data_IF_322517321465
#
_entry.id   IF_322517321465
#
_cell.length_a   1.000
_cell.length_b   1.000
_cell.length_c   1.000
_cell.angle_alpha   90.00
_cell.angle_beta   90.00
_cell.angle_gamma   90.00
#
_symmetry.space_group_name_H-M   'P 1'
#
loop_
_entity.id
_entity.type
_entity.pdbx_description
1 polymer ?
#
# COMPACT_ATOMS: atom_id res chain seq x y z
N UNK A 1 -18.55 5.98 -31.53
CA UNK A 1 -19.33 6.34 -32.83
C UNK A 1 -19.65 8.01 -33.06
N UNK A 2 -19.82 8.11 -31.56
CA UNK A 2 -20.44 10.20 -31.71
C UNK A 2 -19.16 10.99 -32.06
N UNK A 3 -18.11 10.71 -31.37
CA UNK A 3 -17.05 11.27 -31.54
C UNK A 3 -16.48 11.94 -32.76
N UNK A 4 -16.43 10.62 -34.17
CA UNK A 4 -15.89 10.71 -35.40
C UNK A 4 -16.99 12.01 -36.38
N UNK A 5 -18.21 11.85 -35.91
CA UNK A 5 -19.22 12.81 -36.43
C UNK A 5 -18.96 13.97 -36.13
N UNK A 6 -18.85 14.34 -34.86
CA UNK A 6 -18.25 15.64 -34.96
C UNK A 6 -16.73 15.92 -35.28
N UNK A 7 -16.04 15.05 -35.63
CA UNK A 7 -14.36 15.62 -36.41
C UNK A 7 -15.00 15.81 -37.89
N UNK A 8 -15.81 14.69 -38.37
CA UNK A 8 -16.22 14.86 -39.90
C UNK A 8 -17.23 16.45 -39.98
N UNK A 9 -17.89 17.01 -39.09
CA UNK A 9 -18.79 17.91 -39.54
C UNK A 9 -17.69 18.93 -39.09
N UNK A 10 -16.60 19.34 -38.53
CA UNK A 10 -15.81 20.16 -37.94
C UNK A 10 -14.54 20.30 -38.28
N UNK A 11 -14.68 19.40 -39.65
CA UNK A 11 -13.55 19.52 -40.84
C UNK A 11 -11.73 19.02 -39.73
N UNK A 12 -12.13 18.50 -39.18
CA UNK A 12 -11.01 18.36 -37.86
C UNK A 12 -9.98 16.83 -38.50
N UNK A 13 -8.65 17.09 -38.55
CA UNK A 13 -8.49 15.70 -38.64
C UNK A 13 -8.04 14.93 -37.49
N UNK A 14 -8.80 13.32 -38.16
CA UNK A 14 -8.96 12.28 -37.29
C UNK A 14 -8.02 11.44 -36.72
N UNK A 15 -8.17 12.09 -35.58
CA UNK A 15 -7.20 11.13 -34.48
C UNK A 15 -7.79 9.70 -34.23
N UNK A 16 -6.32 8.44 -34.23
CA UNK A 16 -6.81 7.56 -33.98
C UNK A 16 -6.86 6.98 -32.72
N UNK A 17 -8.17 6.45 -32.12
CA UNK A 17 -8.60 6.09 -30.73
C UNK A 17 -8.26 4.67 -30.12
N UNK A 18 -7.55 4.32 -29.35
CA UNK A 18 -7.56 3.02 -28.89
C UNK A 18 -8.52 2.82 -27.43
N UNK A 19 -9.32 1.78 -27.79
CA UNK A 19 -10.19 1.63 -26.44
C UNK A 19 -9.61 0.73 -25.86
N UNK A 20 -9.36 0.41 -24.53
CA UNK A 20 -9.26 -0.71 -23.67
C UNK A 20 -10.01 -0.80 -22.34
N UNK A 21 -9.71 -2.00 -21.68
CA UNK A 21 -11.18 -2.24 -21.09
C UNK A 21 -10.47 -1.17 -19.68
N UNK A 22 -11.26 -1.60 -18.58
CA UNK A 22 -10.83 -1.10 -17.19
C UNK A 22 -10.52 -1.77 -16.38
N UNK A 23 -9.43 -1.58 -15.14
CA UNK A 23 -8.77 -2.46 -14.13
C UNK A 23 -9.99 -2.69 -13.37
N UNK A 24 -10.40 -3.78 -13.24
CA UNK A 24 -11.46 -4.34 -11.19
C UNK A 24 -10.59 -4.93 -10.72
N UNK A 25 -10.62 -5.13 -9.61
CA UNK A 25 -10.02 -5.61 -8.64
C UNK A 25 -10.94 -6.65 -7.58
N UNK A 26 -10.74 -7.68 -7.18
CA UNK A 26 -11.32 -8.59 -5.98
C UNK A 26 -11.35 -8.05 -5.14
N UNK A 27 -12.51 -7.62 -3.91
CA UNK A 27 -12.96 -7.64 -3.18
C UNK A 27 -12.60 -6.18 -2.43
N UNK A 28 -11.87 -5.10 -3.91
CA UNK A 28 -12.17 -4.17 -3.63
C UNK A 28 -13.36 -3.20 -3.97
N UNK A 29 -13.60 -1.79 -3.79
CA UNK A 29 -14.05 -0.87 -4.25
C UNK A 29 -13.49 0.18 -5.20
N UNK A 30 -13.85 0.42 -5.97
CA UNK A 30 -13.26 1.59 -6.82
C UNK A 30 -13.95 2.70 -7.63
N UNK A 31 -15.12 3.00 -6.67
CA UNK A 31 -16.10 3.86 -7.40
C UNK A 31 -15.93 4.93 -6.35
N UNK A 32 -14.97 6.04 -7.15
CA UNK A 32 -14.99 7.47 -6.43
C UNK A 32 -16.46 7.79 -5.31
N UNK A 33 -17.88 7.67 -5.95
CA UNK A 33 -18.47 7.49 -5.22
C UNK A 33 -18.73 6.90 -3.43
N UNK A 34 -18.35 5.78 -4.24
CA UNK A 34 -18.27 4.84 -2.79
C UNK A 34 -17.12 4.96 -1.89
N UNK A 35 -16.05 5.41 -2.57
CA UNK A 35 -14.67 5.90 -1.63
C UNK A 35 -15.64 7.03 -0.45
N UNK A 36 -15.82 8.05 -1.49
CA UNK A 36 -16.68 9.60 -0.83
C UNK A 36 -17.06 9.28 0.36
N UNK A 37 -18.01 8.04 0.24
CA UNK A 37 -19.12 7.90 1.59
C UNK A 37 -18.25 7.31 2.43
N UNK A 38 -17.00 6.83 2.57
CA UNK A 38 -16.61 6.23 3.61
C UNK A 38 -15.44 7.05 3.82
N UNK A 39 -14.87 8.21 3.18
CA UNK A 39 -14.33 9.16 4.00
C UNK A 39 -15.14 10.49 4.54
N UNK A 40 -16.65 10.76 4.28
CA UNK A 40 -17.79 11.36 4.65
C UNK A 40 -18.07 11.00 6.13
N UNK A 41 -18.12 9.51 6.35
CA UNK A 41 -18.64 8.65 7.52
C UNK A 41 -17.10 8.45 8.72
N UNK A 42 -16.20 9.16 7.82
CA UNK A 42 -14.97 9.15 8.90
C UNK A 42 -14.15 7.64 9.55
N UNK A 43 -14.45 6.96 8.06
CA UNK A 43 -14.55 4.87 8.63
C UNK A 43 -12.65 4.95 8.57
N UNK A 44 -12.49 6.23 7.59
CA UNK A 44 -10.66 5.83 7.24
C UNK A 44 -10.35 7.64 7.70
N UNK A 45 -8.85 7.65 7.76
CA UNK A 45 -8.28 8.79 8.25
C UNK A 45 -7.74 9.80 6.95
N UNK A 46 -8.10 9.26 6.14
CA UNK A 46 -8.29 10.22 4.92
C UNK A 46 -7.48 9.34 3.77
N UNK A 47 -7.69 10.07 2.51
CA UNK A 47 -7.53 9.35 0.59
C UNK A 47 -6.37 9.12 1.19
N UNK A 48 -5.06 8.99 1.83
CA UNK A 48 -3.98 8.47 2.04
C UNK A 48 -3.69 7.36 2.76
N UNK A 49 -5.08 6.53 3.21
CA UNK A 49 -5.11 5.70 4.45
C UNK A 49 -4.55 4.09 3.82
N UNK A 50 -3.86 3.25 4.52
CA UNK A 50 -2.95 2.25 3.39
C UNK A 50 -4.13 1.23 3.13
N UNK A 51 -5.70 1.16 3.63
CA UNK A 51 -6.55 0.11 3.39
C UNK A 51 -7.52 0.75 1.64
N UNK A 52 -7.10 2.36 1.64
CA UNK A 52 -7.93 2.84 0.50
C UNK A 52 -7.23 2.30 -0.97
N UNK A 53 -7.85 2.02 -1.89
CA UNK A 53 -7.01 1.47 -3.19
C UNK A 53 -6.78 2.88 -4.30
N UNK A 54 -6.41 3.85 -3.33
CA UNK A 54 -5.87 4.54 -4.24
C UNK A 54 -4.15 4.48 -4.46
N UNK A 55 -3.55 5.13 -5.13
CA UNK A 55 -2.16 5.42 -5.36
C UNK A 55 -1.24 5.30 -3.88
N UNK A 56 -1.93 6.49 -3.81
CA UNK A 56 -1.17 7.11 -2.23
C UNK A 56 -1.51 6.46 -1.10
N UNK A 57 -2.58 5.43 -0.99
CA UNK A 57 -2.99 4.77 -0.17
C UNK A 57 -1.62 3.40 -0.09
N UNK A 58 -1.67 2.99 -1.61
CA UNK A 58 -0.57 1.94 -1.87
C UNK A 58 0.24 2.65 -1.46
N UNK A 59 0.94 3.28 -1.88
CA UNK A 59 2.18 3.54 -1.60
C UNK A 59 2.64 4.02 0.02
N UNK A 60 1.51 4.72 0.87
CA UNK A 60 1.65 4.78 2.43
C UNK A 60 1.59 3.02 3.16
N UNK A 61 0.97 1.97 2.38
CA UNK A 61 1.05 0.45 2.73
C UNK A 61 2.56 -0.01 2.24
N UNK A 62 3.44 0.77 1.63
CA UNK A 62 5.10 0.11 1.38
C UNK A 62 5.00 -0.17 -0.16
N UNK A 63 4.00 -0.07 -1.16
CA UNK A 63 3.82 -0.27 -2.50
C UNK A 63 5.15 0.83 -3.22
N UNK A 64 6.31 0.13 -3.81
CA UNK A 64 7.25 0.59 -4.45
C UNK A 64 6.34 1.31 -5.82
N UNK A 65 6.72 2.29 -6.26
CA UNK A 65 6.46 2.50 -7.82
C UNK A 65 6.96 1.91 -9.11
N UNK A 66 8.16 1.19 -8.83
CA UNK A 66 8.42 0.04 -10.00
C UNK A 66 7.93 -0.81 -9.96
N UNK A 67 7.68 -1.30 -8.76
CA UNK A 67 6.32 -3.09 -8.82
C UNK A 67 5.57 -2.58 -9.23
N UNK A 68 4.85 -1.21 -9.27
CA UNK A 68 3.61 -1.26 -9.53
C UNK A 68 3.50 -0.65 -11.18
N UNK A 69 4.25 0.20 -11.57
CA UNK A 69 4.67 -0.20 -13.20
C UNK A 69 4.83 -1.50 -13.86
N UNK A 70 6.02 -2.23 -13.27
CA UNK A 70 5.76 -3.29 -13.72
C UNK A 70 4.92 -4.57 -13.74
N UNK A 71 4.38 -4.12 -12.82
CA UNK A 71 2.58 -4.71 -12.71
C UNK A 71 1.76 -4.99 -13.94
N UNK A 72 1.81 -3.03 -14.56
CA UNK A 72 0.70 -2.31 -15.22
C UNK A 72 1.27 -2.74 -16.49
N UNK A 73 2.90 -3.13 -17.03
CA UNK A 73 3.07 -3.63 -18.21
C UNK A 73 3.48 -4.98 -18.46
N UNK A 74 3.23 -5.78 -17.20
CA UNK A 74 2.52 -7.02 -17.50
C UNK A 74 1.60 -7.52 -17.73
N UNK A 75 0.61 -6.56 -17.33
CA UNK A 75 -1.06 -6.90 -17.44
C UNK A 75 -1.50 -6.80 -18.65
N UNK A 76 -0.97 -5.28 -19.59
CA UNK A 76 -1.04 -4.91 -20.25
C UNK A 76 -2.17 -4.48 -21.22
N UNK A 77 -2.54 -3.81 -21.59
CA UNK A 77 -3.95 -3.39 -22.70
C UNK A 77 -4.98 -4.44 -23.13
N UNK A 78 -6.09 -4.96 -22.52
CA UNK A 78 -7.35 -5.80 -23.06
C UNK A 78 -8.11 -4.86 -22.97
N UNK A 79 -9.11 -5.76 -24.56
CA UNK A 79 -10.10 -4.94 -24.36
C UNK A 79 -11.74 -6.18 -23.47
N UNK A 80 -10.96 -7.10 -22.97
CA UNK A 80 -11.59 -7.93 -22.20
C UNK A 80 -12.03 -7.34 -20.74
N UNK A 81 -12.97 -7.52 -19.75
CA UNK A 81 -12.78 -6.72 -18.53
C UNK A 81 -12.01 -7.85 -17.51
N UNK A 82 -10.77 -6.81 -17.21
CA UNK A 82 -9.87 -7.36 -16.66
C UNK A 82 -10.39 -7.63 -15.11
N UNK A 83 -10.89 -8.70 -14.64
CA UNK A 83 -10.71 -8.78 -12.57
C UNK A 83 -9.41 -9.18 -11.86
N UNK A 84 -8.59 -8.45 -11.53
CA UNK A 84 -7.31 -8.16 -11.02
C UNK A 84 -7.01 -8.87 -9.30
N UNK A 85 -6.05 -9.81 -8.71
CA UNK A 85 -5.98 -10.20 -7.57
C UNK A 85 -4.57 -9.03 -6.92
N UNK A 86 -5.11 -8.96 -5.89
CA UNK A 86 -3.92 -8.30 -5.13
C UNK A 86 -2.60 -8.95 -4.49
N UNK A 87 -2.65 -10.29 -4.65
CA UNK A 87 -1.76 -11.28 -3.93
C UNK A 87 -0.26 -11.28 -5.52
N UNK A 88 -1.06 -11.00 -6.36
CA UNK A 88 -0.04 -10.98 -7.68
C UNK A 88 0.93 -9.90 -7.40
N UNK A 89 0.44 -8.55 -7.54
CA UNK A 89 1.40 -7.41 -7.10
C UNK A 89 1.63 -7.17 -5.60
N UNK A 90 1.72 -7.83 -5.07
CA UNK A 90 1.94 -7.93 -3.79
C UNK A 90 3.42 -8.76 -3.63
N UNK A 91 3.27 -9.81 -4.37
CA UNK A 91 4.23 -10.75 -4.73
C UNK A 91 5.49 -9.65 -5.92
N UNK A 92 4.95 -9.13 -6.51
CA UNK A 92 6.06 -8.49 -7.52
C UNK A 92 6.98 -7.41 -6.43
N UNK A 93 6.05 -6.91 -6.30
CA UNK A 93 6.48 -6.01 -4.68
C UNK A 93 7.66 -6.37 -3.81
N UNK A 94 7.42 -7.60 -3.30
CA UNK A 94 8.10 -8.63 -2.17
C UNK A 94 9.35 -8.78 -3.23
N UNK A 95 9.45 -9.15 -3.98
CA UNK A 95 10.59 -9.53 -5.28
C UNK A 95 11.35 -8.28 -5.28
N UNK A 96 10.99 -6.88 -5.16
CA UNK A 96 11.46 -5.77 -5.38
C UNK A 96 12.07 -5.08 -4.00
N UNK A 97 11.72 -5.56 -3.22
CA UNK A 97 11.19 -4.83 -1.38
C UNK A 97 12.56 -5.63 -0.98
N UNK A 98 12.71 -6.98 -1.46
CA UNK A 98 13.76 -8.02 -0.52
C UNK A 98 15.04 -7.57 -0.44
N UNK A 99 15.72 -7.13 -1.23
CA UNK A 99 17.14 -6.98 -1.31
C UNK A 99 17.11 -5.80 -1.17
N UNK A 100 16.79 -4.73 -1.20
CA UNK A 100 16.83 -3.40 -0.41
C UNK A 100 16.08 -3.14 0.70
N UNK A 101 15.33 -3.92 1.63
CA UNK A 101 14.88 -3.74 3.05
C UNK A 101 15.93 -4.20 4.17
N UNK A 102 16.17 -3.57 4.80
CA UNK A 102 17.22 -3.78 5.93
C UNK A 102 16.48 -4.65 6.87
N UNK A 103 16.84 -6.08 7.46
CA UNK A 103 16.51 -6.59 8.42
C UNK A 103 16.82 -6.23 9.76
N UNK A 104 15.38 -6.10 10.43
CA UNK A 104 15.46 -5.36 12.01
C UNK A 104 14.10 -6.58 12.67
N UNK A 105 14.84 -7.00 13.99
CA UNK A 105 13.84 -7.75 14.63
C UNK A 105 12.78 -6.90 15.37
N UNK A 106 11.72 -6.87 15.57
CA UNK A 106 10.90 -6.38 16.36
C UNK A 106 10.03 -7.96 16.83
N UNK A 107 9.74 -7.32 18.24
CA UNK A 107 8.48 -8.08 19.05
C UNK A 107 7.44 -7.75 19.73
N UNK A 108 6.58 -7.66 19.54
CA UNK A 108 5.21 -7.36 20.13
C UNK A 108 5.11 -7.12 21.67
N UNK A 109 4.85 -6.14 21.90
CA UNK A 109 5.12 -5.70 23.52
C UNK A 109 4.63 -7.19 23.84
N UNK A 110 3.64 -7.49 24.23
CA UNK A 110 2.79 -8.01 24.94
C UNK A 110 3.17 -9.62 25.00
N UNK A 111 3.90 -10.20 24.00
CA UNK A 111 4.64 -11.07 23.26
C UNK A 111 6.38 -11.51 24.27
N UNK A 112 6.34 -10.35 24.44
CA UNK A 112 8.30 -9.84 25.30
C UNK A 112 8.14 -10.69 26.77
N UNK A 113 8.89 -11.73 26.64
CA UNK A 113 8.87 -12.69 27.95
C UNK A 113 10.68 -11.52 28.18
N UNK A 114 10.69 -11.18 29.55
CA UNK A 114 11.90 -11.01 30.30
C UNK A 114 12.47 -12.39 30.24
N UNK A 115 14.09 -12.68 29.76
CA UNK A 115 14.43 -13.81 30.52
C UNK A 115 15.96 -13.34 31.48
N UNK A 116 16.10 -13.39 32.25
CA UNK A 116 17.54 -12.97 33.20
C UNK A 116 18.35 -14.66 33.21
N UNK A 117 19.28 -14.38 33.23
CA UNK A 117 20.48 -15.51 33.05
C UNK A 117 21.10 -15.85 34.40
N UNK A 118 20.55 -15.21 35.68
CA UNK A 118 21.08 -15.06 36.89
C UNK A 118 19.82 -14.99 37.84
N UNK A 119 19.15 -16.48 38.52
CA UNK A 119 18.04 -16.81 39.38
C UNK A 119 18.24 -15.68 40.08
N UNK A 120 16.96 -14.88 40.21
CA UNK A 120 16.40 -14.01 41.50
C UNK A 120 16.08 -12.46 41.24
N UNK A 121 16.00 -12.04 39.75
CA UNK A 121 15.64 -10.38 39.45
C UNK A 121 14.59 -10.66 38.87
N UNK A 122 13.57 -9.58 39.48
CA UNK A 122 12.02 -9.36 38.97
C UNK A 122 12.06 -8.57 37.94
N UNK A 123 12.35 -9.20 36.62
CA UNK A 123 11.86 -7.85 35.67
C UNK A 123 10.83 -7.65 35.60
N UNK A 124 10.31 -5.76 35.43
CA UNK A 124 9.11 -5.65 35.03
C UNK A 124 9.01 -5.35 33.63
N UNK A 125 8.00 -6.22 33.04
CA UNK A 125 7.43 -5.66 31.76
C UNK A 125 6.69 -4.15 31.56
N UNK A 126 7.22 -3.72 30.51
CA UNK A 126 6.22 -2.76 29.92
C UNK A 126 5.73 -1.49 30.95
N UNK A 127 6.83 -0.36 31.25
CA UNK A 127 5.84 0.66 31.25
C UNK A 127 7.67 1.86 31.71
N UNK A 128 8.22 1.63 30.54
CA UNK A 128 9.44 2.75 30.30
C UNK A 128 10.65 2.57 30.97
N UNK A 129 11.15 1.34 31.24
CA UNK A 129 12.28 1.34 31.72
C UNK A 129 13.51 0.83 30.32
N UNK A 130 14.59 1.59 30.27
CA UNK A 130 15.60 1.25 29.22
C UNK A 130 16.43 0.35 30.07
N UNK A 131 16.66 -0.72 29.05
CA UNK A 131 17.65 -1.48 29.93
C UNK A 131 19.27 -0.90 29.39
N UNK A 132 20.06 -0.81 31.04
CA UNK A 132 21.31 -0.47 30.70
C UNK A 132 21.84 -1.49 29.91
N UNK A 133 23.01 -1.02 28.66
CA UNK A 133 24.50 -1.96 28.53
C UNK A 133 23.97 -2.88 27.39
N UNK A 134 22.93 -2.76 26.72
CA UNK A 134 22.70 -3.41 24.97
C UNK A 134 23.01 -2.20 24.05
N UNK A 135 24.32 -2.46 23.23
CA UNK A 135 24.01 -0.99 22.21
C UNK A 135 23.24 -1.18 21.41
N UNK A 136 22.06 -0.44 21.10
CA UNK A 136 21.33 0.34 20.21
C UNK A 136 20.65 -1.13 19.06
N UNK A 137 20.17 -1.86 20.06
CA UNK A 137 18.47 -2.25 19.19
C UNK A 137 17.66 -1.07 19.17
N UNK A 138 17.85 -0.48 18.24
CA UNK A 138 17.02 0.73 17.97
C UNK A 138 15.69 0.52 18.23
N UNK A 139 15.10 0.85 19.66
CA UNK A 139 13.75 0.69 20.02
C UNK A 139 13.32 2.40 19.69
N UNK A 140 12.83 2.66 18.04
CA UNK A 140 12.44 4.10 17.77
C UNK A 140 11.04 4.11 18.35
N UNK A 141 10.67 4.23 19.66
CA UNK A 141 9.50 4.77 20.31
C UNK A 141 8.86 5.84 19.22
N UNK A 142 7.45 5.30 19.04
CA UNK A 142 6.40 6.28 18.25
C UNK A 142 7.19 7.47 18.32
N UNK A 143 7.79 8.12 17.15
CA UNK A 143 7.83 9.26 16.67
C UNK A 143 6.38 9.49 15.70
N UNK A 144 5.55 9.78 16.68
CA UNK A 144 4.15 10.58 15.68
C UNK A 144 4.35 11.35 14.91
N UNK A 145 4.34 10.60 13.43
CA UNK A 145 4.70 11.34 12.56
C UNK A 145 3.18 12.15 12.41
N UNK A 146 3.14 13.48 12.88
CA UNK A 146 2.31 14.87 12.90
C UNK A 146 1.82 14.83 11.16
N UNK A 147 1.24 14.19 11.08
CA UNK A 147 0.28 15.19 9.82
C UNK A 147 -0.54 15.90 10.04
#
# INVERSE_FOLDING_TARGET
MIFYLFIEKLGIRKPLIWDYSRVDFELTLLSKRKLQWFADQKKVEGWHDPPFPTVRGIRRRGMTIEALKDYILMQGASKNTMLLKWDEIWAINKQKIDPIAPRHTAVECDAAVAYSKKVGMRIPLCNGMRIPGTTDTIYRKNQRIKL
#
